data_IF_596784384392
#
_entry.id   IF_596784384392
#
_cell.length_a   1.000
_cell.length_b   1.000
_cell.length_c   1.000
_cell.angle_alpha   90.00
_cell.angle_beta   90.00
_cell.angle_gamma   90.00
#
_symmetry.space_group_name_H-M   'P 1'
#
loop_
_entity.id
_entity.type
_entity.pdbx_description
1 polymer ?
#
# COMPACT_ATOMS: atom_id res chain seq x y z
N UNK A 1 0.57 12.72 -6.10
CA UNK A 1 -0.05 12.00 -5.67
C UNK A 1 0.64 10.55 -6.39
N UNK A 2 0.81 9.43 -5.40
CA UNK A 2 1.38 8.16 -5.64
C UNK A 2 1.07 7.54 -6.87
N UNK A 3 2.04 7.16 -7.70
CA UNK A 3 1.49 6.24 -8.98
C UNK A 3 0.88 4.95 -8.71
N UNK A 4 -0.22 4.39 -9.15
CA UNK A 4 -0.72 2.88 -8.89
C UNK A 4 0.70 1.87 -9.06
N UNK A 5 1.12 0.89 -7.85
CA UNK A 5 1.90 -0.02 -8.49
C UNK A 5 1.29 -1.20 -8.61
N UNK A 6 1.51 -1.78 -10.45
CA UNK A 6 0.55 -3.47 -10.47
C UNK A 6 1.43 -4.84 -10.46
N UNK A 7 3.02 -4.45 -9.93
CA UNK A 7 3.66 -5.79 -9.54
C UNK A 7 4.00 -5.42 -8.84
N UNK A 8 4.03 -6.30 -7.64
CA UNK A 8 4.71 -6.28 -6.66
C UNK A 8 5.22 -7.94 -5.85
N UNK A 9 6.43 -7.54 -6.00
CA UNK A 9 6.55 -9.22 -5.56
C UNK A 9 7.69 -8.86 -4.07
N UNK A 10 6.76 -9.29 -3.02
CA UNK A 10 7.29 -9.20 -1.81
C UNK A 10 8.60 -9.79 -1.68
N UNK A 11 9.15 -10.45 -1.42
CA UNK A 11 10.56 -11.05 -1.78
C UNK A 11 11.23 -9.91 -2.48
N UNK A 12 11.15 -9.37 -3.07
CA UNK A 12 11.69 -8.04 -3.67
C UNK A 12 11.80 -6.48 -2.75
N UNK A 13 10.64 -7.01 -1.56
CA UNK A 13 10.62 -5.40 -1.33
C UNK A 13 11.74 -5.47 -0.09
N UNK A 14 12.77 -4.44 -0.63
CA UNK A 14 13.73 -3.77 0.52
C UNK A 14 13.34 -3.02 1.03
N UNK A 15 13.12 -3.36 2.55
CA UNK A 15 13.03 -2.22 3.61
C UNK A 15 14.13 -2.14 4.76
N UNK A 16 15.26 -2.22 4.26
CA UNK A 16 16.84 -2.13 5.15
C UNK A 16 17.04 -0.26 5.44
N UNK A 17 17.09 0.04 4.22
CA UNK A 17 17.07 1.47 4.18
C UNK A 17 15.64 2.28 4.60
N UNK A 18 14.76 2.05 4.28
CA UNK A 18 13.36 2.68 4.81
C UNK A 18 12.92 1.77 4.80
N UNK A 19 11.46 1.36 5.71
CA UNK A 19 10.12 0.92 5.83
C UNK A 19 9.55 1.10 4.41
N UNK A 20 8.64 0.37 3.61
CA UNK A 20 7.92 0.18 3.10
C UNK A 20 6.37 0.40 3.95
N UNK A 21 5.34 1.69 3.13
CA UNK A 21 4.04 1.53 3.55
C UNK A 21 3.27 1.30 2.02
N UNK A 22 2.14 0.27 1.97
CA UNK A 22 1.88 -0.23 1.40
C UNK A 22 0.33 0.08 1.72
N UNK A 23 0.01 0.95 0.56
CA UNK A 23 -1.52 1.08 0.83
C UNK A 23 -2.43 0.64 -0.27
N UNK A 24 -3.40 -0.11 0.81
CA UNK A 24 -4.37 -0.74 -0.63
C UNK A 24 -5.77 0.12 -0.94
N UNK A 25 -6.37 0.38 -2.20
CA UNK A 25 -7.14 1.48 -1.98
C UNK A 25 -8.37 0.92 -3.11
N UNK A 26 -9.59 1.30 -3.01
CA UNK A 26 -10.70 0.80 -3.48
C UNK A 26 -11.20 2.25 -4.26
N UNK A 27 -11.00 2.06 -5.61
CA UNK A 27 -11.85 3.87 -6.10
C UNK A 27 -13.45 3.18 -6.02
N UNK A 28 -13.98 2.52 -5.32
CA UNK A 28 -15.30 2.40 -5.30
C UNK A 28 -16.10 1.94 -3.77
N UNK A 29 -14.97 2.96 -3.06
CA UNK A 29 -15.16 2.47 -1.61
C UNK A 29 -15.06 4.22 -1.68
N UNK A 30 -16.12 4.77 -0.73
CA UNK A 30 -15.94 6.24 0.09
C UNK A 30 -14.86 6.48 0.80
N UNK A 31 -14.93 5.32 1.74
CA UNK A 31 -14.30 5.50 2.87
C UNK A 31 -12.74 5.12 2.48
N UNK A 32 -12.22 4.60 1.60
CA UNK A 32 -10.64 4.11 1.22
C UNK A 32 -10.93 5.67 0.44
N UNK A 33 -11.36 6.21 -0.21
CA UNK A 33 -10.84 7.94 -0.56
C UNK A 33 -11.07 8.43 0.50
N UNK A 34 -11.49 8.75 1.78
CA UNK A 34 -11.20 9.57 1.86
C UNK A 34 -9.83 8.94 3.06
N UNK A 35 -9.79 8.10 3.30
CA UNK A 35 -8.42 7.30 3.99
C UNK A 35 -7.64 7.88 3.23
N UNK A 36 -7.20 7.52 1.79
CA UNK A 36 -6.40 8.12 1.02
C UNK A 36 -6.16 9.77 0.56
N UNK A 37 -7.08 10.31 0.69
CA UNK A 37 -7.04 11.74 0.85
C UNK A 37 -5.75 12.26 1.97
N UNK A 38 -7.01 11.66 3.08
CA UNK A 38 -6.06 11.76 4.65
C UNK A 38 -4.21 11.43 4.34
N UNK A 39 -3.97 10.50 3.69
CA UNK A 39 -2.68 10.50 3.45
C UNK A 39 -1.86 11.22 2.81
N UNK A 40 -2.49 11.54 1.54
CA UNK A 40 -2.20 12.57 0.42
C UNK A 40 -2.03 13.63 1.10
N UNK A 41 -2.22 13.82 2.58
CA UNK A 41 -2.02 15.32 3.39
C UNK A 41 -0.71 15.42 3.80
N UNK A 42 -0.41 14.56 4.28
CA UNK A 42 1.13 14.10 4.50
C UNK A 42 2.28 13.86 3.56
N UNK A 43 2.11 13.45 1.94
CA UNK A 43 2.50 12.74 1.23
C UNK A 43 4.09 12.79 1.33
N UNK A 44 4.30 14.43 1.32
CA UNK A 44 6.08 14.81 1.17
C UNK A 44 7.09 14.49 2.82
N UNK A 45 6.00 14.24 3.90
CA UNK A 45 6.73 13.92 5.14
C UNK A 45 6.64 12.13 5.04
N UNK A 46 5.57 11.30 4.25
CA UNK A 46 5.92 9.86 4.40
C UNK A 46 6.76 9.31 3.32
N UNK A 47 7.00 9.88 2.32
CA UNK A 47 7.69 10.06 1.27
C UNK A 47 9.23 9.77 1.57
N UNK A 48 9.56 10.96 2.59
CA UNK A 48 10.95 10.97 3.55
C UNK A 48 11.05 9.94 4.53
N UNK A 49 9.82 9.61 5.12
CA UNK A 49 10.07 8.33 6.31
C UNK A 49 10.39 6.67 5.77
N UNK A 50 9.52 6.52 4.30
CA UNK A 50 9.25 5.38 4.05
C UNK A 50 9.04 5.21 2.49
N UNK A 51 9.01 4.02 1.35
CA UNK A 51 8.43 4.01 0.21
C UNK A 51 7.29 3.40 0.31
N UNK A 52 6.75 4.28 -0.48
CA UNK A 52 5.11 4.15 -0.74
C UNK A 52 5.02 3.53 -1.97
N UNK A 53 4.10 2.47 -1.28
CA UNK A 53 3.79 1.41 -2.70
C UNK A 53 1.99 2.05 -2.46
N UNK A 54 1.37 2.17 -3.76
CA UNK A 54 -0.13 2.27 -3.60
C UNK A 54 -0.30 1.07 -4.31
N UNK A 55 -1.88 0.72 -3.81
CA UNK A 55 -2.74 -0.85 -5.10
C UNK A 55 -3.83 -0.35 -5.27
N UNK A 56 -4.48 -0.50 -6.29
CA UNK A 56 -5.65 -0.71 -6.84
C UNK A 56 -6.22 -2.11 -6.70
N UNK A 57 -6.98 -2.24 -5.38
CA UNK A 57 -7.02 -3.88 -4.84
C UNK A 57 -8.05 -4.38 -5.81
N UNK A 58 -8.71 -3.27 -6.56
CA UNK A 58 -9.89 -4.21 -7.75
C UNK A 58 -9.43 -4.36 -9.09
N UNK A 59 -8.52 -3.44 -9.46
CA UNK A 59 -7.64 -3.68 -10.80
C UNK A 59 -6.60 -5.02 -10.53
N UNK A 60 -5.64 -4.99 -9.20
CA UNK A 60 -4.93 -6.16 -8.95
C UNK A 60 -4.93 -7.14 -7.84
N UNK A 61 -6.25 -7.58 -7.81
CA UNK A 61 -7.30 -8.44 -6.55
C UNK A 61 -5.90 -9.56 -6.61
N UNK A 62 -5.58 -10.09 -7.35
CA UNK A 62 -4.59 -11.12 -7.10
C UNK A 62 -3.27 -10.93 -6.42
N UNK A 63 -2.73 -9.67 -6.15
CA UNK A 63 -1.31 -9.16 -6.26
C UNK A 63 -1.48 -8.71 -4.56
N UNK A 64 -2.83 -7.98 -4.01
CA UNK A 64 -3.58 -7.49 -3.15
C UNK A 64 -3.72 -9.01 -2.49
N UNK A 65 -4.22 -9.86 -2.73
CA UNK A 65 -4.67 -11.15 -1.90
C UNK A 65 -3.30 -11.51 -1.83
N UNK A 66 -2.25 -12.39 -2.46
CA UNK A 66 -1.12 -12.73 -2.77
C UNK A 66 -0.16 -11.43 -1.27
N UNK A 67 -0.24 -10.53 -1.42
CA UNK A 67 0.00 -9.85 -0.36
C UNK A 67 -0.07 -10.20 0.92
N UNK A 68 -1.39 -10.29 1.20
CA UNK A 68 -2.11 -10.98 2.30
C UNK A 68 -1.55 -12.01 2.83
N UNK A 69 -1.77 -12.97 2.54
CA UNK A 69 -0.71 -14.32 2.31
C UNK A 69 0.25 -14.76 3.19
N UNK A 70 1.02 -13.56 1.95
CA UNK A 70 2.64 -13.61 2.08
C UNK A 70 3.43 -12.84 3.57
N UNK A 71 2.25 -11.30 3.92
CA UNK A 71 2.78 -10.82 4.67
C UNK A 71 2.22 -11.40 6.09
N UNK A 72 0.88 -12.50 5.96
CA UNK A 72 0.34 -12.65 7.12
C UNK A 72 -0.79 -11.96 7.54
N UNK A 73 -1.33 -11.05 7.30
CA UNK A 73 -2.13 -9.64 7.18
C UNK A 73 -3.51 -9.98 6.60
N UNK A 74 -4.67 -10.11 7.38
CA UNK A 74 -6.35 -10.52 6.67
C UNK A 74 -6.19 -9.54 5.45
N UNK A 75 -6.49 -9.96 4.58
CA UNK A 75 -6.92 -8.68 3.51
C UNK A 75 -8.60 -7.71 3.00
N UNK A 76 -8.06 -6.75 3.92
CA UNK A 76 -9.15 -5.37 3.79
C UNK A 76 -8.39 -3.80 2.74
N UNK A 77 -9.80 -3.48 2.53
CA UNK A 77 -9.53 -2.06 2.20
C UNK A 77 -10.50 -1.01 2.65
N UNK A 78 -10.39 0.42 2.86
CA UNK A 78 -8.71 0.68 3.05
C UNK A 78 -7.82 -0.33 3.58
N UNK A 79 -6.89 -0.23 3.28
CA UNK A 79 -5.35 -0.90 4.49
C UNK A 79 -4.26 -0.03 4.08
N UNK A 80 -3.30 -0.09 5.13
CA UNK A 80 -2.11 0.11 4.95
C UNK A 80 -1.50 -0.85 5.78
N UNK A 81 -0.49 -1.05 5.26
CA UNK A 81 0.48 -2.18 5.85
C UNK A 81 2.10 -1.86 6.05
N UNK A 82 2.78 -1.53 7.02
CA UNK A 82 4.08 -1.07 7.18
C UNK A 82 4.98 -2.58 7.06
N UNK A 83 6.04 -2.73 6.25
CA UNK A 83 6.65 -3.80 6.53
C UNK A 83 8.15 -3.30 6.70
N UNK A 84 8.92 -4.12 7.71
CA UNK A 84 10.01 -3.12 8.49
C UNK A 84 10.96 -4.35 8.99
N UNK A 85 12.12 -4.00 8.13
CA UNK A 85 13.11 -5.06 9.07
C UNK A 85 13.49 -4.64 10.06
#
# INVERSE_FOLDING_TARGET
MWSYTNDIDVSNIDSEAKPVLIIKHSNRCSISSVALNRLLESQAELDQRARVILIDVIANRSNSLLLASQLGVDHESPQVIIVKN
#
